data_IF_493500112602
#
_entry.id   IF_493500112602
#
_cell.length_a   1.000
_cell.length_b   1.000
_cell.length_c   1.000
_cell.angle_alpha   90.00
_cell.angle_beta   90.00
_cell.angle_gamma   90.00
#
_symmetry.space_group_name_H-M   'P 1'
#
loop_
_entity.id
_entity.type
_entity.pdbx_description
1 polymer ?
#
# COMPACT_ATOMS: atom_id res chain seq x y z
N UNK A 1 9.99 56.36 -73.75
CA UNK A 1 10.77 55.00 -74.04
C UNK A 1 11.52 55.44 -72.24
N UNK A 2 11.66 56.42 -71.82
CA UNK A 2 11.94 56.84 -70.61
C UNK A 2 11.08 56.01 -69.53
N UNK A 3 10.00 56.45 -69.56
CA UNK A 3 9.09 55.77 -68.38
C UNK A 3 8.84 54.48 -68.03
N UNK A 4 9.52 53.55 -69.11
CA UNK A 4 9.10 52.41 -69.12
C UNK A 4 10.49 51.82 -68.43
N UNK A 5 11.79 52.06 -68.77
CA UNK A 5 13.34 52.10 -68.08
C UNK A 5 13.02 52.32 -66.82
N UNK A 6 12.27 53.29 -66.02
CA UNK A 6 12.38 53.76 -65.19
C UNK A 6 11.61 52.84 -64.10
N UNK A 7 10.31 51.84 -64.80
CA UNK A 7 9.63 51.52 -64.21
C UNK A 7 10.21 49.67 -64.14
N UNK A 8 11.13 49.55 -64.92
CA UNK A 8 11.72 48.58 -65.16
C UNK A 8 12.73 48.23 -64.29
N UNK A 9 13.58 49.07 -63.62
CA UNK A 9 14.61 49.70 -62.57
C UNK A 9 14.15 49.47 -61.24
N UNK A 10 12.60 50.07 -60.99
CA UNK A 10 12.12 49.83 -60.09
C UNK A 10 11.56 48.59 -59.90
N UNK A 11 11.08 48.02 -60.28
CA UNK A 11 10.89 46.57 -60.26
C UNK A 11 12.20 45.65 -60.16
N UNK A 12 13.33 45.67 -60.90
CA UNK A 12 14.40 45.05 -60.10
C UNK A 12 15.10 45.65 -58.90
N UNK A 13 14.82 46.95 -58.20
CA UNK A 13 15.45 46.79 -57.27
C UNK A 13 14.74 46.35 -56.36
N UNK A 14 13.10 45.95 -56.40
CA UNK A 14 12.20 45.55 -55.34
C UNK A 14 12.77 43.93 -55.49
N UNK A 15 13.10 43.52 -56.37
CA UNK A 15 13.27 41.89 -56.90
C UNK A 15 14.48 41.53 -55.54
N UNK A 16 15.49 42.56 -55.84
CA UNK A 16 17.26 42.59 -55.13
C UNK A 16 16.79 42.81 -53.97
N UNK A 17 16.06 43.92 -53.91
CA UNK A 17 15.80 43.97 -52.04
C UNK A 17 15.13 42.79 -51.48
N UNK A 18 14.22 42.45 -52.14
CA UNK A 18 13.27 41.28 -51.55
C UNK A 18 14.82 39.77 -51.50
N UNK A 19 14.95 39.61 -52.64
CA UNK A 19 16.16 38.81 -52.49
C UNK A 19 16.81 38.43 -51.86
N UNK A 20 17.74 40.00 -51.36
CA UNK A 20 18.55 40.10 -50.32
C UNK A 20 18.01 39.71 -48.94
N UNK A 21 16.13 40.50 -48.36
CA UNK A 21 16.09 40.22 -47.70
C UNK A 21 15.90 38.65 -47.46
N UNK A 22 15.57 37.70 -48.06
CA UNK A 22 15.73 36.56 -47.69
C UNK A 22 16.98 35.55 -47.64
N UNK A 23 18.08 36.34 -48.27
CA UNK A 23 19.09 35.84 -48.12
C UNK A 23 19.64 36.48 -46.46
N UNK A 24 19.38 37.49 -45.90
CA UNK A 24 20.23 38.10 -44.63
C UNK A 24 19.10 37.27 -43.59
N UNK A 25 17.60 36.92 -44.12
CA UNK A 25 17.15 36.06 -43.12
C UNK A 25 16.83 34.52 -42.95
N UNK A 26 17.93 33.99 -43.96
CA UNK A 26 18.63 32.55 -44.15
C UNK A 26 19.56 32.46 -43.04
N UNK A 27 20.30 33.73 -42.90
CA UNK A 27 21.66 33.65 -42.33
C UNK A 27 21.20 34.21 -40.77
N UNK A 28 20.73 34.88 -40.62
CA UNK A 28 20.57 35.60 -39.03
C UNK A 28 19.77 34.93 -38.52
N UNK A 29 18.56 34.13 -38.86
CA UNK A 29 17.99 33.06 -38.29
C UNK A 29 18.93 31.65 -38.15
N UNK A 30 19.49 31.61 -36.36
CA UNK A 30 19.76 30.42 -36.46
C UNK A 30 18.74 29.49 -35.95
N UNK A 31 17.62 28.27 -36.48
CA UNK A 31 17.47 27.69 -35.73
C UNK A 31 17.37 27.53 -34.16
N UNK A 32 16.51 27.77 -33.62
CA UNK A 32 16.26 27.15 -32.30
C UNK A 32 15.61 26.01 -32.88
N UNK A 33 16.42 24.91 -33.09
CA UNK A 33 16.25 23.47 -33.21
C UNK A 33 15.34 23.15 -31.60
N UNK A 34 14.11 22.95 -31.84
CA UNK A 34 13.59 22.80 -30.43
C UNK A 34 13.61 21.21 -30.32
N UNK A 35 14.72 20.89 -29.56
CA UNK A 35 14.75 19.08 -29.49
C UNK A 35 13.76 19.29 -27.95
N UNK A 36 12.76 18.14 -27.66
CA UNK A 36 11.58 18.16 -27.16
C UNK A 36 11.13 18.76 -27.04
N UNK A 37 10.04 18.34 -27.84
CA UNK A 37 8.18 18.62 -27.68
C UNK A 37 8.46 17.10 -26.60
N UNK A 38 8.37 17.58 -25.57
CA UNK A 38 7.69 16.25 -24.51
C UNK A 38 6.19 16.97 -23.74
N UNK A 39 5.64 16.56 -23.47
CA UNK A 39 3.87 16.21 -23.74
C UNK A 39 3.75 17.02 -24.70
N UNK A 40 3.31 16.62 -26.08
CA UNK A 40 2.44 17.00 -26.61
C UNK A 40 1.07 17.49 -26.38
N UNK A 41 -0.04 18.12 -26.32
CA UNK A 41 -1.25 18.61 -25.73
C UNK A 41 -2.36 17.10 -25.37
N UNK A 42 -2.16 16.03 -24.59
CA UNK A 42 -3.05 14.92 -24.35
C UNK A 42 -3.89 15.47 -23.13
N UNK A 43 -4.87 15.78 -23.24
CA UNK A 43 -5.57 15.63 -21.74
C UNK A 43 -5.70 17.09 -21.17
N UNK A 44 -5.35 18.09 -21.68
CA UNK A 44 -6.27 19.68 -21.13
C UNK A 44 -7.21 19.66 -20.83
N UNK A 45 -7.42 19.90 -19.44
CA UNK A 45 -8.72 20.53 -19.39
C UNK A 45 -9.18 22.10 -20.06
N UNK A 46 -10.13 22.75 -20.97
CA UNK A 46 -9.55 23.35 -21.77
C UNK A 46 -11.00 24.85 -20.91
N UNK A 47 -10.52 24.24 -19.32
CA UNK A 47 -10.69 25.36 -18.42
C UNK A 47 -10.33 25.97 -17.70
N UNK A 48 -8.85 25.45 -17.52
CA UNK A 48 -7.75 25.76 -16.77
C UNK A 48 -6.79 27.03 -17.04
N UNK A 49 -6.34 27.88 -16.97
CA UNK A 49 -5.73 28.79 -17.20
C UNK A 49 -3.93 28.51 -16.32
N UNK A 50 -3.23 27.52 -17.28
CA UNK A 50 -1.88 27.38 -16.52
C UNK A 50 -0.87 28.58 -16.45
N UNK A 51 -1.20 29.71 -17.19
CA UNK A 51 -0.44 31.06 -17.26
C UNK A 51 0.00 31.07 -16.19
N UNK A 52 -0.93 31.08 -14.72
CA UNK A 52 -0.35 31.62 -13.98
C UNK A 52 0.60 30.41 -12.76
N UNK A 53 0.31 28.83 -12.99
CA UNK A 53 1.49 28.25 -12.94
C UNK A 53 2.53 28.65 -13.16
N UNK A 54 3.09 28.79 -14.45
CA UNK A 54 3.97 28.96 -15.09
C UNK A 54 5.24 30.41 -14.50
N UNK A 55 3.85 31.67 -14.72
CA UNK A 55 4.50 32.78 -14.18
C UNK A 55 5.20 32.73 -12.74
N UNK A 56 4.45 31.66 -11.81
CA UNK A 56 4.62 31.66 -10.18
C UNK A 56 6.03 30.78 -10.52
N UNK A 57 6.19 29.55 -11.25
CA UNK A 57 7.41 28.93 -11.58
C UNK A 57 8.47 29.82 -11.91
N UNK A 58 8.49 31.01 -13.10
CA UNK A 58 9.29 31.59 -13.35
C UNK A 58 10.01 32.69 -12.52
N UNK A 59 8.85 33.07 -11.22
CA UNK A 59 8.97 33.99 -10.50
C UNK A 59 9.79 33.80 -9.37
N UNK A 60 9.64 32.50 -9.04
CA UNK A 60 10.58 31.80 -8.03
C UNK A 60 11.81 30.94 -8.88
N UNK A 61 11.80 30.71 -10.03
CA UNK A 61 13.45 30.54 -10.48
C UNK A 61 14.26 32.12 -10.47
N UNK A 62 13.36 33.13 -10.47
CA UNK A 62 14.07 34.64 -11.02
C UNK A 62 14.67 35.23 -9.52
N UNK A 63 13.81 34.87 -8.53
CA UNK A 63 14.01 35.40 -7.29
C UNK A 63 14.45 34.90 -5.98
N UNK A 64 14.10 33.76 -5.87
CA UNK A 64 14.67 32.48 -4.66
C UNK A 64 16.10 32.93 -5.06
N UNK A 65 16.32 32.77 -3.16
CA UNK A 65 17.55 33.64 -3.21
C UNK A 65 19.14 32.52 -3.19
N UNK A 66 18.70 31.08 -2.99
CA UNK A 66 19.38 30.31 -2.99
C UNK A 66 19.13 29.41 -3.64
N UNK A 67 19.52 29.74 -5.25
CA UNK A 67 19.50 28.63 -6.47
C UNK A 67 20.13 27.80 -6.44
N UNK A 68 21.41 27.52 -5.78
CA UNK A 68 21.67 26.46 -5.23
C UNK A 68 21.14 24.90 -4.89
N UNK A 69 19.70 25.39 -4.18
CA UNK A 69 18.95 24.35 -4.10
C UNK A 69 17.66 24.07 -4.79
N UNK A 70 17.80 24.45 -6.07
CA UNK A 70 16.63 24.12 -7.37
C UNK A 70 16.78 22.92 -7.78
N UNK A 71 16.09 21.97 -7.11
CA UNK A 71 15.82 20.80 -7.73
C UNK A 71 14.32 20.98 -8.97
N UNK A 72 14.92 20.87 -10.25
CA UNK A 72 13.35 20.73 -10.68
C UNK A 72 12.57 19.46 -10.64
N UNK A 73 12.75 18.80 -10.27
CA UNK A 73 12.65 17.48 -10.24
C UNK A 73 11.42 17.39 -9.07
N UNK A 74 12.37 17.11 -7.66
CA UNK A 74 11.35 17.78 -6.74
C UNK A 74 10.47 18.85 -6.70
N UNK A 75 10.97 20.36 -7.24
CA UNK A 75 9.52 21.08 -7.61
C UNK A 75 8.43 20.71 -8.44
N UNK A 76 8.57 19.84 -9.34
CA UNK A 76 7.27 18.69 -10.39
C UNK A 76 6.58 18.25 -9.76
N UNK A 77 7.67 17.18 -8.69
CA UNK A 77 6.81 16.28 -7.74
C UNK A 77 5.82 16.88 -6.77
N UNK A 78 6.73 18.07 -6.22
CA UNK A 78 5.27 19.16 -5.47
C UNK A 78 4.00 18.93 -5.74
N UNK A 79 4.87 19.67 -6.71
CA UNK A 79 3.44 20.30 -7.62
C UNK A 79 2.14 19.40 -7.92
N UNK A 80 2.55 18.40 -8.13
CA UNK A 80 1.90 16.83 -8.47
C UNK A 80 1.00 16.62 -7.54
N UNK A 81 1.93 16.76 -6.26
CA UNK A 81 1.31 15.91 -4.90
C UNK A 81 0.90 17.03 -4.07
N UNK A 82 0.74 18.15 -4.77
CA UNK A 82 0.08 19.37 -4.43
C UNK A 82 -1.17 19.65 -5.29
N UNK A 83 -1.59 18.74 -6.43
CA UNK A 83 -2.63 19.12 -7.22
C UNK A 83 -3.55 17.61 -6.67
N UNK A 84 -3.00 16.76 -6.24
CA UNK A 84 -3.94 15.27 -6.19
C UNK A 84 -3.87 15.46 -4.27
N UNK A 85 -3.58 16.06 -3.56
CA UNK A 85 -3.70 16.23 -2.26
C UNK A 85 -5.01 17.56 -1.96
N UNK A 86 -5.03 18.47 -2.97
CA UNK A 86 -6.56 19.63 -3.77
C UNK A 86 -7.62 18.53 -3.49
N UNK A 87 -7.67 17.14 -3.90
CA UNK A 87 -8.78 16.65 -4.14
C UNK A 87 -9.41 16.24 -2.46
N UNK A 88 -9.08 16.49 -1.68
CA UNK A 88 -9.34 16.28 0.24
C UNK A 88 -9.43 14.62 0.18
N UNK A 89 -8.75 13.62 -0.89
CA UNK A 89 -9.11 12.07 -0.49
C UNK A 89 -7.65 11.33 -0.07
N UNK A 90 -7.79 10.92 1.02
CA UNK A 90 -6.17 10.45 1.92
C UNK A 90 -6.18 9.19 0.88
N UNK A 91 -6.81 8.52 -0.10
CA UNK A 91 -6.55 7.81 -0.52
C UNK A 91 -6.02 7.94 -1.48
N UNK A 92 -5.68 8.96 -2.27
CA UNK A 92 -5.59 9.55 -3.62
C UNK A 92 -4.33 9.95 -3.50
N UNK A 93 -2.96 9.58 -4.19
CA UNK A 93 -1.74 9.69 -3.57
C UNK A 93 -0.72 9.23 -4.75
N UNK A 94 -0.28 10.52 -5.26
CA UNK A 94 1.36 10.63 -5.95
C UNK A 94 2.45 9.94 -5.42
N UNK A 95 2.79 8.84 -6.11
CA UNK A 95 4.04 8.48 -5.59
C UNK A 95 5.59 8.61 -6.56
N UNK A 96 6.66 9.31 -6.07
CA UNK A 96 7.52 9.45 -6.70
C UNK A 96 8.09 7.90 -6.96
N UNK A 97 9.63 8.13 -7.61
CA UNK A 97 9.99 6.66 -8.18
C UNK A 97 10.05 5.82 -6.94
N UNK A 98 10.53 6.20 -5.54
CA UNK A 98 11.12 5.69 -4.66
C UNK A 98 10.13 5.60 -3.79
N UNK A 99 9.24 6.47 -3.87
CA UNK A 99 7.80 6.25 -2.59
C UNK A 99 7.06 5.09 -3.50
N UNK A 100 7.17 4.92 -4.94
CA UNK A 100 6.57 4.14 -5.85
C UNK A 100 6.87 2.90 -5.66
N UNK A 101 7.55 2.47 -5.63
CA UNK A 101 8.87 1.11 -5.23
C UNK A 101 8.20 0.58 -4.00
N UNK A 102 8.79 1.58 -2.94
CA UNK A 102 7.83 1.32 -1.62
C UNK A 102 7.19 0.67 -1.60
N UNK A 103 6.09 1.46 -1.79
CA UNK A 103 4.64 1.25 -1.85
C UNK A 103 4.61 -0.43 -2.48
N UNK A 104 5.06 -0.61 -3.89
CA UNK A 104 4.70 -1.66 -4.36
C UNK A 104 5.54 -3.08 -3.40
N UNK A 105 6.39 -2.72 -2.84
CA UNK A 105 7.25 -3.72 -1.93
C UNK A 105 6.31 -3.99 -0.87
N UNK A 106 5.90 -2.95 -0.12
CA UNK A 106 4.75 -3.06 0.68
C UNK A 106 3.92 -3.60 0.41
N UNK A 107 2.90 -3.39 -0.42
CA UNK A 107 1.80 -4.32 -1.15
C UNK A 107 2.21 -5.65 -1.33
N UNK A 108 2.96 -5.61 -1.83
CA UNK A 108 3.97 -7.40 -2.70
C UNK A 108 4.32 -8.50 -1.08
N UNK A 109 4.15 -7.31 0.07
CA UNK A 109 4.61 -8.32 1.21
C UNK A 109 6.28 -8.92 0.88
N UNK A 110 7.47 -7.93 0.11
CA UNK A 110 8.22 -9.02 -0.51
C UNK A 110 9.21 -7.74 -0.85
N UNK A 111 10.02 -7.55 0.47
CA UNK A 111 11.07 -5.89 0.17
C UNK A 111 12.72 -6.77 0.50
N UNK A 112 13.44 -5.94 -0.08
CA UNK A 112 15.15 -5.93 0.16
C UNK A 112 15.55 -5.31 1.51
N UNK A 113 15.98 -6.01 2.61
CA UNK A 113 16.36 -6.07 3.99
C UNK A 113 17.03 -6.93 4.88
N UNK A 114 16.59 -6.56 6.02
CA UNK A 114 17.62 -7.36 6.91
C UNK A 114 16.39 -8.08 8.10
N UNK A 115 14.97 -7.62 7.33
CA UNK A 115 13.85 -8.99 8.21
C UNK A 115 13.33 -8.59 9.39
N UNK A 116 13.44 -7.26 10.15
CA UNK A 116 12.70 -6.94 11.27
C UNK A 116 12.01 -5.51 11.52
N UNK A 117 11.17 -5.57 12.90
CA UNK A 117 10.35 -4.69 12.80
C UNK A 117 11.40 -3.38 13.52
N UNK A 118 10.84 -2.39 13.24
CA UNK A 118 11.19 -1.86 14.14
C UNK A 118 10.63 -0.36 14.54
N UNK A 119 10.88 0.29 15.45
CA UNK A 119 9.52 1.47 16.26
C UNK A 119 10.16 2.47 17.09
N UNK A 120 9.55 3.33 17.16
CA UNK A 120 10.52 4.92 18.14
C UNK A 120 9.93 4.20 19.71
N UNK A 121 10.47 3.99 20.77
CA UNK A 121 10.46 3.70 22.01
C UNK A 121 11.14 5.02 22.88
N UNK A 122 10.28 5.47 23.60
CA UNK A 122 10.95 6.64 24.63
C UNK A 122 11.79 7.64 23.67
N UNK A 123 11.42 8.27 22.09
CA UNK A 123 12.38 8.77 21.31
C UNK A 123 13.84 7.96 20.85
N UNK A 124 13.56 6.57 20.81
CA UNK A 124 14.78 6.15 20.57
C UNK A 124 14.60 4.77 19.62
N UNK A 125 15.10 4.96 18.20
CA UNK A 125 14.72 3.71 16.86
C UNK A 125 15.25 2.38 17.89
N UNK A 126 14.12 1.40 18.20
CA UNK A 126 14.27 0.29 19.03
C UNK A 126 13.74 -0.73 17.65
N UNK A 127 14.33 -1.53 17.69
CA UNK A 127 14.32 -3.65 17.64
C UNK A 127 12.80 -3.89 18.04
N UNK A 128 11.11 -3.87 17.45
CA UNK A 128 10.72 -4.52 17.93
C UNK A 128 10.78 -6.10 18.12
N UNK A 129 10.74 -6.88 17.19
CA UNK A 129 10.83 -7.87 16.97
C UNK A 129 12.10 -8.44 15.51
N UNK A 130 12.94 -9.03 15.84
CA UNK A 130 12.97 -9.58 14.30
C UNK A 130 12.56 -10.62 13.43
N UNK A 131 12.11 -10.95 12.28
CA UNK A 131 11.78 -11.81 11.88
C UNK A 131 11.88 -13.24 11.65
N UNK A 132 11.31 -14.46 11.57
CA UNK A 132 12.08 -15.43 11.83
C UNK A 132 12.76 -16.23 10.68
N UNK A 133 13.52 -16.39 10.72
CA UNK A 133 14.42 -16.93 9.40
C UNK A 133 15.21 -15.77 8.92
N UNK A 134 15.14 -14.65 8.98
CA UNK A 134 15.85 -13.59 7.96
C UNK A 134 17.45 -13.00 9.07
N UNK A 135 18.08 -12.25 7.78
CA UNK A 135 19.33 -11.90 8.53
C UNK A 135 19.62 -11.03 10.00
N UNK A 136 18.01 -10.54 10.35
CA UNK A 136 18.16 -9.91 11.54
C UNK A 136 18.04 -10.62 12.85
N UNK A 137 17.28 -11.73 12.09
CA UNK A 137 16.88 -13.15 13.63
C UNK A 137 18.56 -13.72 13.69
N UNK A 138 19.17 -14.64 12.63
CA UNK A 138 20.43 -15.12 12.22
C UNK A 138 21.33 -14.44 12.66
N UNK A 139 21.99 -12.95 12.86
CA UNK A 139 23.02 -12.22 13.37
C UNK A 139 22.57 -11.79 15.06
N UNK A 140 21.25 -12.45 15.63
CA UNK A 140 21.02 -12.49 17.36
C UNK A 140 20.49 -11.08 17.79
N UNK A 141 19.89 -9.89 17.06
CA UNK A 141 18.99 -9.47 16.82
C UNK A 141 17.85 -9.39 17.74
N UNK A 142 17.47 -8.79 19.19
CA UNK A 142 16.32 -9.09 19.74
C UNK A 142 15.47 -7.95 19.61
N UNK A 143 13.98 -8.25 20.59
CA UNK A 143 12.95 -7.39 20.61
C UNK A 143 14.05 -6.40 22.32
N UNK A 144 13.76 -4.75 21.88
CA UNK A 144 14.59 -4.15 22.73
C UNK A 144 15.70 -3.57 22.69
N UNK A 145 16.25 -4.18 21.33
CA UNK A 145 17.52 -3.71 21.26
C UNK A 145 17.57 -2.33 20.64
N UNK A 146 18.67 -1.52 20.79
CA UNK A 146 18.37 0.14 20.22
C UNK A 146 19.66 0.44 18.99
N UNK A 147 18.68 0.82 18.14
CA UNK A 147 19.56 1.08 16.99
C UNK A 147 20.09 2.55 16.89
N UNK A 148 21.14 3.03 17.43
CA UNK A 148 21.93 3.98 17.77
C UNK A 148 22.82 4.60 15.80
N UNK A 149 23.13 4.08 15.53
CA UNK A 149 23.09 3.93 13.85
C UNK A 149 22.95 3.04 13.02
N UNK A 150 23.09 3.54 11.59
CA UNK A 150 22.55 2.58 10.88
C UNK A 150 23.95 3.37 9.49
N UNK A 151 24.82 2.24 9.57
CA UNK A 151 25.92 2.78 8.69
C UNK A 151 26.65 3.99 9.36
N UNK A 152 27.13 4.98 9.16
CA UNK A 152 27.39 6.12 9.41
C UNK A 152 26.34 6.91 10.28
N UNK A 153 25.30 6.91 9.55
CA UNK A 153 24.02 7.80 10.12
C UNK A 153 23.40 7.51 11.87
N UNK A 154 23.55 8.86 12.50
CA UNK A 154 22.86 8.34 13.71
C UNK A 154 21.03 8.56 13.78
N UNK A 155 20.85 7.78 14.50
CA UNK A 155 19.04 7.55 14.28
C UNK A 155 18.33 8.03 15.41
N UNK A 156 19.14 9.25 16.13
CA UNK A 156 18.45 9.78 17.04
C UNK A 156 17.52 11.41 16.21
N UNK A 157 17.69 11.33 15.37
CA UNK A 157 17.00 12.75 14.54
C UNK A 157 16.49 12.09 13.44
N UNK A 158 16.11 10.19 13.23
CA UNK A 158 16.03 10.20 11.86
C UNK A 158 14.10 10.02 12.33
N UNK A 159 13.40 10.22 11.33
CA UNK A 159 11.76 9.47 11.11
C UNK A 159 12.28 7.84 10.90
N UNK A 160 11.00 7.32 10.94
CA UNK A 160 10.82 5.73 11.18
C UNK A 160 11.65 5.37 9.35
N UNK A 161 10.29 6.22 8.75
CA UNK A 161 10.71 6.06 7.74
C UNK A 161 12.22 6.26 6.96
N UNK A 162 12.97 7.42 7.16
CA UNK A 162 14.08 7.46 6.79
C UNK A 162 15.06 6.31 7.13
N UNK A 163 15.05 5.96 8.79
CA UNK A 163 15.85 4.71 8.96
C UNK A 163 15.39 3.37 8.53
N UNK A 164 13.79 3.05 8.21
CA UNK A 164 13.88 1.83 7.29
C UNK A 164 14.51 2.09 6.00
N UNK A 165 14.29 3.25 5.29
CA UNK A 165 15.31 3.66 4.11
C UNK A 165 16.42 3.19 4.10
N UNK A 166 17.39 3.50 4.81
CA UNK A 166 18.85 2.77 5.34
C UNK A 166 18.81 1.89 5.38
N UNK A 167 18.31 1.09 6.25
CA UNK A 167 18.17 -0.25 6.85
C UNK A 167 17.65 -1.01 5.40
N UNK A 168 16.76 -0.77 4.49
CA UNK A 168 16.71 -1.48 3.16
C UNK A 168 17.73 -1.40 2.18
N UNK A 169 17.32 -1.80 1.10
CA UNK A 169 18.56 -2.24 -0.09
C UNK A 169 18.72 -2.89 -1.00
N UNK A 170 20.06 -2.49 -2.10
CA UNK A 170 19.63 -4.18 -2.54
C UNK A 170 19.93 -5.23 -2.29
N UNK A 171 19.32 -6.29 -2.65
CA UNK A 171 19.82 -7.77 -2.17
C UNK A 171 20.90 -8.01 -2.33
N UNK A 172 22.37 -8.70 -1.03
CA UNK A 172 23.45 -9.39 -1.37
C UNK A 172 24.45 -7.74 -0.62
N UNK A 173 23.66 -6.29 -0.69
CA UNK A 173 24.72 -5.77 -0.20
C UNK A 173 24.64 -5.95 1.78
N UNK A 174 25.52 -5.02 2.16
CA UNK A 174 25.86 -4.53 3.61
C UNK A 174 25.30 -3.65 4.35
N UNK A 175 24.57 -3.58 5.47
CA UNK A 175 24.80 -2.50 6.23
C UNK A 175 24.39 -3.08 7.97
N UNK A 176 25.71 -2.01 8.44
CA UNK A 176 26.30 -2.42 9.30
C UNK A 176 25.56 -1.56 10.51
N UNK A 177 25.01 -1.74 11.61
CA UNK A 177 23.57 -1.75 13.04
C UNK A 177 24.99 -1.25 14.00
N UNK A 178 24.65 -0.41 14.34
CA UNK A 178 25.69 -0.03 15.90
C UNK A 178 24.35 -0.05 16.81
N UNK A 179 24.15 -1.59 17.45
CA UNK A 179 23.01 -1.97 18.77
C UNK A 179 23.86 -1.09 19.64
N UNK A 180 22.74 -0.86 20.87
CA UNK A 180 22.99 -0.92 22.51
C UNK A 180 21.80 -1.74 22.77
N UNK A 181 21.86 -2.76 23.64
CA UNK A 181 21.85 -3.78 24.58
C UNK A 181 21.95 -3.24 25.62
N UNK A 182 21.01 -3.21 26.82
CA UNK A 182 21.36 -3.45 28.41
C UNK A 182 21.96 -4.16 29.14
N UNK A 183 22.46 -5.28 28.68
CA UNK A 183 23.09 -6.61 28.95
C UNK A 183 24.72 -6.11 28.70
N UNK A 184 25.00 -5.32 27.48
CA UNK A 184 26.36 -5.33 27.28
C UNK A 184 26.77 -4.11 28.04
N UNK A 185 26.28 -3.54 28.15
CA UNK A 185 26.97 -1.63 28.90
C UNK A 185 27.78 -1.38 27.57
N UNK A 186 27.77 -1.50 26.42
CA UNK A 186 28.74 -0.47 25.67
C UNK A 186 27.70 -1.29 24.10
N UNK A 187 27.55 -0.40 23.34
CA UNK A 187 27.01 -0.61 21.84
C UNK A 187 28.21 -1.51 21.31
N UNK A 188 27.32 -2.14 20.41
CA UNK A 188 28.27 -3.48 19.20
C UNK A 188 27.82 -2.88 17.74
N UNK A 189 28.59 -3.03 16.89
CA UNK A 189 28.67 -3.17 15.61
C UNK A 189 27.72 -4.44 15.02
N UNK A 190 26.81 -4.82 14.73
CA UNK A 190 26.47 -5.52 13.68
C UNK A 190 25.93 -5.50 12.03
N UNK A 191 26.74 -6.45 11.57
CA UNK A 191 27.12 -6.36 9.80
C UNK A 191 25.78 -7.16 9.62
N UNK A 192 25.21 -6.94 8.85
CA UNK A 192 23.92 -7.45 8.00
C UNK A 192 24.25 -7.68 6.52
N UNK A 193 23.60 -8.76 6.17
CA UNK A 193 24.02 -9.08 4.37
C UNK A 193 22.50 -8.45 4.38
N UNK A 194 21.70 -7.97 3.27
CA UNK A 194 20.11 -7.44 2.53
C UNK A 194 19.86 -9.02 1.99
N UNK A 195 18.69 -9.47 2.39
CA UNK A 195 18.23 -10.58 1.83
C UNK A 195 16.59 -10.19 1.25
N UNK A 196 15.94 -11.14 0.45
CA UNK A 196 14.83 -10.82 0.04
C UNK A 196 13.98 -11.24 1.36
N UNK A 197 13.36 -10.43 1.96
CA UNK A 197 12.41 -11.02 2.84
C UNK A 197 10.93 -10.65 2.52
N UNK A 198 10.38 -12.02 3.02
CA UNK A 198 9.04 -12.35 2.82
C UNK A 198 8.34 -12.51 4.78
N UNK A 199 6.97 -11.05 3.97
CA UNK A 199 6.13 -11.74 5.39
C UNK A 199 5.12 -12.31 5.40
N UNK A 200 5.00 -13.10 6.56
CA UNK A 200 4.33 -14.71 6.48
C UNK A 200 2.71 -13.90 6.37
N UNK A 201 1.86 -14.70 5.60
CA UNK A 201 0.71 -13.95 4.76
C UNK A 201 -0.42 -14.26 6.08
N UNK A 202 -0.19 -15.68 6.28
CA UNK A 202 -0.91 -16.33 7.59
C UNK A 202 -0.11 -16.94 8.43
N UNK A 203 -0.83 -17.79 9.75
CA UNK A 203 -0.83 -18.96 10.84
C UNK A 203 -1.89 -19.58 10.78
N UNK A 204 -1.93 -20.84 10.95
CA UNK A 204 -3.40 -21.22 11.56
C UNK A 204 -2.01 -22.65 12.83
N UNK A 205 -2.88 -23.07 13.61
CA UNK A 205 -3.01 -23.69 14.56
C UNK A 205 -4.38 -24.66 14.59
N UNK A 206 -4.34 -25.94 15.51
CA UNK A 206 -5.14 -26.23 15.89
C UNK A 206 -5.12 -26.32 17.39
N UNK A 207 -6.81 -25.12 18.29
CA UNK A 207 -6.83 -25.13 19.01
C UNK A 207 -8.10 -26.38 19.48
N UNK A 208 -8.07 -26.15 21.01
CA UNK A 208 -9.19 -27.46 21.83
C UNK A 208 -9.92 -26.25 22.42
N UNK A 209 -11.28 -26.56 22.69
CA UNK A 209 -12.34 -26.16 23.08
C UNK A 209 -12.29 -26.23 24.85
N UNK A 210 -12.16 -25.08 25.68
CA UNK A 210 -12.29 -24.78 27.24
C UNK A 210 -13.75 -25.92 27.57
N UNK A 211 -13.04 -27.21 27.93
CA UNK A 211 -13.99 -27.81 28.54
C UNK A 211 -13.92 -29.68 28.04
N UNK A 212 -14.31 -30.54 29.20
CA UNK A 212 -14.41 -30.62 30.52
C UNK A 212 -13.08 -31.22 30.74
N UNK A 213 -12.92 -31.39 32.61
CA UNK A 213 -12.04 -31.81 33.15
C UNK A 213 -11.40 -33.15 32.62
N UNK A 214 -10.32 -33.17 31.35
CA UNK A 214 -10.19 -33.97 30.68
C UNK A 214 -9.59 -34.26 29.48
N UNK A 215 -9.24 -32.87 28.85
CA UNK A 215 -8.78 -32.65 27.57
C UNK A 215 -9.77 -32.76 26.43
N UNK A 216 -10.54 -32.05 26.15
CA UNK A 216 -11.55 -32.41 24.59
C UNK A 216 -9.98 -32.18 23.14
N UNK A 217 -9.92 -33.21 22.47
CA UNK A 217 -9.37 -33.29 21.42
C UNK A 217 -9.72 -31.94 20.63
N UNK A 218 -8.34 -31.16 20.00
CA UNK A 218 -8.63 -29.96 19.28
C UNK A 218 -9.03 -30.06 18.15
N UNK A 219 -10.29 -29.36 18.08
CA UNK A 219 -10.78 -29.56 17.12
C UNK A 219 -11.59 -27.84 16.15
N UNK A 220 -10.83 -27.02 16.35
CA UNK A 220 -10.72 -25.67 15.95
C UNK A 220 -9.48 -25.59 15.16
N UNK A 221 -9.59 -25.07 13.83
CA UNK A 221 -8.92 -24.39 12.77
C UNK A 221 -8.95 -23.11 13.06
N UNK A 222 -7.99 -22.55 14.00
CA UNK A 222 -7.59 -21.20 13.94
C UNK A 222 -6.11 -20.35 12.78
N UNK A 223 -6.94 -19.62 12.14
CA UNK A 223 -6.83 -18.80 11.10
C UNK A 223 -6.08 -17.99 11.10
N UNK A 224 -5.03 -17.13 11.15
CA UNK A 224 -4.94 -15.95 11.72
C UNK A 224 -4.19 -15.57 10.14
N UNK A 225 -5.52 -14.49 9.62
CA UNK A 225 -4.67 -14.08 8.19
C UNK A 225 -3.84 -12.38 8.33
N UNK A 226 -2.79 -12.10 8.05
CA UNK A 226 -2.14 -11.27 8.32
C UNK A 226 -2.23 -10.36 7.54
N UNK A 227 -2.29 -10.52 6.23
CA UNK A 227 -2.08 -9.42 5.22
C UNK A 227 -2.75 -10.39 3.68
N UNK A 228 -3.33 -9.77 2.51
CA UNK A 228 -3.87 -10.33 1.57
C UNK A 228 -2.73 -10.01 0.57
N UNK A 229 -1.50 -10.18 0.78
CA UNK A 229 -0.29 -9.66 -0.30
C UNK A 229 -0.40 -11.22 -1.42
N UNK A 230 -0.21 -11.00 -2.24
CA UNK A 230 0.43 -11.96 -3.51
C UNK A 230 0.53 -13.29 -3.38
N UNK A 231 1.39 -13.77 -2.38
CA UNK A 231 1.08 -15.12 -1.96
C UNK A 231 0.17 -15.77 -0.74
N UNK A 232 -0.51 -14.73 -0.64
CA UNK A 232 -1.91 -15.37 0.57
C UNK A 232 -2.28 -16.13 0.06
N UNK A 233 -2.74 -16.38 -1.30
CA UNK A 233 -3.97 -17.05 -1.83
C UNK A 233 -3.04 -18.44 -2.17
N UNK A 234 -1.66 -18.61 -2.37
CA UNK A 234 -1.35 -20.05 -2.14
C UNK A 234 -0.77 -20.90 -0.87
N UNK A 235 -0.63 -19.55 0.13
CA UNK A 235 -0.54 -19.76 1.48
C UNK A 235 -1.88 -19.94 2.35
N UNK A 236 -2.94 -19.84 2.07
CA UNK A 236 -4.37 -20.56 2.24
C UNK A 236 -4.44 -21.73 1.70
N UNK A 237 -4.36 -21.67 0.38
CA UNK A 237 -4.81 -23.00 -0.03
C UNK A 237 -3.56 -23.95 0.49
N UNK A 238 -2.42 -23.61 1.30
CA UNK A 238 -1.56 -24.66 1.63
C UNK A 238 -2.03 -25.29 3.31
N UNK A 239 -2.24 -24.30 4.04
CA UNK A 239 -3.18 -24.32 4.73
C UNK A 239 -4.30 -25.07 4.98
N UNK A 240 -5.21 -24.38 4.07
CA UNK A 240 -6.73 -24.89 3.87
C UNK A 240 -6.59 -26.60 3.80
N UNK A 241 -5.64 -27.31 2.85
CA UNK A 241 -5.50 -28.63 2.83
C UNK A 241 -4.38 -29.07 3.75
N UNK A 242 -3.70 -28.69 4.46
CA UNK A 242 -3.77 -29.16 5.59
C UNK A 242 -4.55 -29.27 7.08
N UNK A 243 -5.61 -28.19 7.37
CA UNK A 243 -6.61 -28.37 7.67
C UNK A 243 -7.53 -29.28 7.17
N UNK A 244 -7.75 -29.65 6.08
CA UNK A 244 -8.41 -30.58 5.74
C UNK A 244 -8.62 -31.75 6.09
N UNK A 245 -6.52 -31.94 6.42
CA UNK A 245 -5.97 -33.31 6.19
C UNK A 245 -6.31 -33.69 8.07
N UNK A 246 -6.30 -32.65 8.39
CA UNK A 246 -6.26 -32.28 10.07
C UNK A 246 -7.95 -32.53 10.94
N UNK A 247 -7.67 -33.14 12.23
CA UNK A 247 -8.89 -32.97 12.75
C UNK A 247 -9.58 -32.26 13.13
N UNK A 248 -9.64 -30.97 12.50
CA UNK A 248 -10.60 -29.82 12.52
C UNK A 248 -11.68 -29.93 11.85
N UNK A 249 -13.08 -29.75 12.61
CA UNK A 249 -13.97 -29.58 12.30
C UNK A 249 -14.45 -27.81 12.35
N UNK A 250 -14.02 -26.93 12.82
CA UNK A 250 -14.70 -25.78 12.85
C UNK A 250 -13.31 -24.81 12.43
N UNK A 251 -13.76 -23.57 12.13
CA UNK A 251 -12.85 -22.47 11.54
C UNK A 251 -12.94 -21.32 12.61
N UNK A 252 -12.18 -20.51 12.80
CA UNK A 252 -12.12 -19.26 13.24
C UNK A 252 -10.97 -18.55 12.57
N UNK A 253 -11.82 -17.79 11.53
CA UNK A 253 -10.87 -16.72 10.55
C UNK A 253 -10.85 -15.67 11.60
N UNK A 254 -9.43 -14.82 11.96
CA UNK A 254 -9.00 -14.16 12.68
C UNK A 254 -8.43 -12.87 11.52
N UNK A 255 -9.54 -11.72 11.38
CA UNK A 255 -8.64 -10.96 10.25
C UNK A 255 -7.84 -9.31 11.34
N UNK A 256 -7.79 -9.30 12.65
CA UNK A 256 -7.56 -8.45 13.56
C UNK A 256 -6.30 -7.91 13.43
N UNK A 257 -6.19 -6.87 12.99
CA UNK A 257 -4.79 -5.87 12.57
C UNK A 257 -4.88 -6.31 11.28
N UNK A 258 -5.25 -6.97 10.33
CA UNK A 258 -5.34 -7.18 8.96
C UNK A 258 -5.71 -6.07 8.25
N UNK A 259 -4.51 -5.03 7.43
CA UNK A 259 -5.15 -3.72 6.94
C UNK A 259 -5.52 -3.64 5.63
N UNK A 260 -5.95 -5.28 5.06
CA UNK A 260 -6.28 -5.71 3.78
C UNK A 260 -5.36 -6.03 2.83
N UNK A 261 -5.22 -5.88 1.73
CA UNK A 261 -4.11 -5.83 0.75
C UNK A 261 -5.16 -6.30 -0.94
N UNK A 262 -4.57 -7.00 -1.40
CA UNK A 262 -5.44 -7.42 -3.18
C UNK A 262 -6.42 -7.85 -2.59
N UNK A 263 -7.53 -7.39 -3.56
CA UNK A 263 -9.02 -7.72 -3.68
C UNK A 263 -9.17 -9.23 -4.07
N UNK A 264 -8.55 -9.58 -5.30
CA UNK A 264 -8.76 -10.65 -6.26
C UNK A 264 -8.35 -11.88 -4.94
N UNK A 265 -7.45 -11.76 -3.89
CA UNK A 265 -6.96 -12.50 -3.12
C UNK A 265 -8.14 -12.81 -2.03
N UNK A 266 -8.48 -11.91 -1.74
CA UNK A 266 -9.88 -11.69 -0.65
C UNK A 266 -11.00 -12.66 -1.56
N UNK A 267 -11.05 -12.23 -2.46
CA UNK A 267 -12.02 -13.19 -3.64
C UNK A 267 -12.15 -14.68 -3.50
N UNK A 268 -10.69 -15.05 -3.76
CA UNK A 268 -9.95 -15.69 -3.86
C UNK A 268 -10.17 -17.29 -2.80
N UNK A 269 -9.87 -16.61 -1.59
CA UNK A 269 -9.87 -16.67 0.16
C UNK A 269 -11.23 -17.21 -0.03
N UNK A 270 -12.44 -16.01 -0.52
CA UNK A 270 -13.81 -15.96 0.11
C UNK A 270 -14.83 -17.23 -1.24
N UNK A 271 -13.83 -18.24 -2.15
CA UNK A 271 -14.44 -19.23 -2.63
C UNK A 271 -14.02 -20.49 -1.71
N UNK A 272 -13.31 -20.49 -1.12
CA UNK A 272 -13.13 -21.96 -0.11
C UNK A 272 -14.47 -21.91 0.93
N UNK A 273 -15.00 -20.60 0.85
CA UNK A 273 -16.19 -20.76 2.00
C UNK A 273 -17.37 -20.67 1.53
N UNK A 274 -17.86 -19.66 0.21
CA UNK A 274 -19.11 -19.44 -0.26
C UNK A 274 -19.25 -20.42 -1.44
N UNK A 275 -20.70 -20.47 -2.00
CA UNK A 275 -20.79 -20.99 -3.18
C UNK A 275 -20.75 -20.00 -4.62
N UNK A 276 -20.05 -20.70 -5.17
CA UNK A 276 -19.75 -20.32 -6.61
C UNK A 276 -20.52 -19.39 -7.56
N UNK A 277 -20.61 -18.12 -7.62
CA UNK A 277 -20.98 -17.33 -8.24
C UNK A 277 -21.95 -16.31 -7.19
N UNK A 278 -21.84 -16.68 -5.79
CA UNK A 278 -22.17 -15.72 -4.91
C UNK A 278 -21.31 -14.26 -4.95
N UNK A 279 -21.51 -13.62 -4.92
CA UNK A 279 -21.33 -11.86 -4.31
C UNK A 279 -20.28 -11.35 -3.44
N UNK A 280 -18.87 -11.25 -3.78
CA UNK A 280 -18.23 -11.42 -2.33
C UNK A 280 -18.15 -9.88 -2.42
N UNK A 281 -17.98 -8.56 -3.14
CA UNK A 281 -18.03 -7.31 -3.56
C UNK A 281 -18.80 -6.59 -4.99
N UNK A 282 -18.95 -5.42 -4.84
CA UNK A 282 -19.40 -4.77 -5.49
C UNK A 282 -18.64 -3.61 -5.57
N UNK A 283 -18.24 -3.25 -6.38
CA UNK A 283 -17.79 -1.96 -6.77
C UNK A 283 -18.74 -0.96 -7.66
N UNK A 284 -18.88 0.22 -6.99
CA UNK A 284 -19.67 1.55 -7.62
C UNK A 284 -18.83 2.65 -7.96
N UNK A 285 -19.16 2.91 -9.10
CA UNK A 285 -18.21 3.79 -9.38
C UNK A 285 -18.90 5.15 -9.53
N UNK A 286 -20.60 5.61 -9.01
CA UNK A 286 -20.93 6.52 -8.89
C UNK A 286 -22.18 6.76 -10.00
N UNK A 287 -22.60 7.62 -9.70
CA UNK A 287 -24.13 7.68 -10.84
C UNK A 287 -23.97 7.79 -12.28
N UNK A 288 -24.75 6.89 -12.74
CA UNK A 288 -24.50 6.37 -13.88
C UNK A 288 -23.75 5.58 -15.17
N UNK A 289 -22.89 5.16 -13.86
CA UNK A 289 -21.94 4.37 -14.41
C UNK A 289 -22.48 2.76 -13.81
N UNK A 290 -22.11 1.80 -14.97
CA UNK A 290 -22.33 0.45 -14.16
C UNK A 290 -21.63 0.07 -13.45
N UNK A 291 -22.34 -0.95 -11.93
CA UNK A 291 -21.71 -1.43 -10.95
C UNK A 291 -21.01 -2.79 -11.56
N UNK A 292 -19.98 -3.14 -10.85
CA UNK A 292 -19.42 -4.38 -11.08
C UNK A 292 -19.19 -5.43 -9.93
N UNK A 293 -19.80 -6.45 -10.05
CA UNK A 293 -19.87 -7.40 -9.19
C UNK A 293 -18.65 -8.61 -9.29
N UNK A 294 -17.73 -8.75 -8.35
CA UNK A 294 -16.93 -9.90 -8.00
C UNK A 294 -17.82 -10.99 -7.34
N UNK A 295 -17.35 -11.91 -7.34
CA UNK A 295 -17.97 -13.44 -6.99
C UNK A 295 -17.12 -14.27 -6.87
N UNK A 296 -17.39 -15.84 -6.34
CA UNK A 296 -17.06 -16.36 -5.49
C UNK A 296 -16.55 -17.27 -6.70
N UNK A 297 -15.07 -17.67 -7.08
CA UNK A 297 -14.90 -18.33 -7.91
C UNK A 297 -14.11 -19.77 -7.38
N UNK A 298 -14.10 -20.37 -6.13
CA UNK A 298 -13.38 -21.25 -5.20
C UNK A 298 -14.16 -23.04 -5.72
N UNK A 299 -13.47 -23.31 -4.59
CA UNK A 299 -13.98 -24.95 -4.50
C UNK A 299 -14.91 -25.30 -3.28
N UNK A 300 -15.04 -24.41 -2.77
CA UNK A 300 -16.68 -24.48 -1.58
C UNK A 300 -16.28 -25.64 -0.40
N UNK A 301 -14.77 -26.27 -0.18
CA UNK A 301 -14.60 -26.81 0.37
C UNK A 301 -14.49 -26.59 2.58
N UNK A 302 -14.81 -25.10 2.57
CA UNK A 302 -15.30 -24.46 4.00
C UNK A 302 -16.46 -24.49 3.71
N UNK A 303 -17.34 -25.08 2.84
CA UNK A 303 -18.92 -24.54 2.94
C UNK A 303 -19.51 -25.30 3.74
N UNK A 304 -19.39 -26.30 4.70
CA UNK A 304 -19.91 -27.27 5.44
C UNK A 304 -19.39 -27.09 6.78
N UNK A 305 -17.95 -26.25 7.06
CA UNK A 305 -17.55 -25.54 8.22
C UNK A 305 -18.30 -24.48 9.14
N UNK A 306 -18.52 -24.68 10.26
CA UNK A 306 -18.88 -24.21 11.08
C UNK A 306 -17.36 -23.09 11.59
N UNK A 307 -18.21 -21.70 11.82
CA UNK A 307 -17.20 -20.54 11.48
C UNK A 307 -17.62 -19.18 12.61
N UNK A 308 -16.67 -18.59 12.96
CA UNK A 308 -16.83 -17.38 13.06
C UNK A 308 -15.63 -16.73 12.85
N UNK A 309 -15.73 -15.13 13.08
CA UNK A 309 -14.98 -13.95 12.26
C UNK A 309 -14.44 -13.07 13.50
N UNK A 310 -12.52 -12.79 13.72
CA UNK A 310 -12.50 -12.10 14.85
C UNK A 310 -12.12 -10.71 13.93
N UNK A 311 -12.60 -9.78 14.43
CA UNK A 311 -12.17 -8.26 13.79
C UNK A 311 -11.57 -7.31 14.82
N UNK A 312 -11.10 -6.51 14.59
CA UNK A 312 -10.67 -5.12 15.59
C UNK A 312 -10.71 -4.06 14.23
N UNK A 313 -10.34 -2.57 15.11
CA UNK A 313 -10.22 -1.41 13.93
C UNK A 313 -9.18 -1.39 13.32
N UNK A 314 -8.07 -2.11 13.69
CA UNK A 314 -6.90 -2.47 12.10
C UNK A 314 -7.33 -3.41 11.12
N UNK A 315 -8.53 -4.26 11.05
CA UNK A 315 -9.27 -4.52 9.81
C UNK A 315 -10.01 -4.20 8.85
N UNK A 316 -9.26 -3.64 8.12
CA UNK A 316 -9.30 -2.95 6.77
C UNK A 316 -9.86 -3.48 5.67
N UNK A 317 -9.89 -2.67 4.43
CA UNK A 317 -10.26 -3.11 2.77
C UNK A 317 -10.30 -4.60 2.61
N UNK A 318 -10.07 -5.04 2.18
CA UNK A 318 -10.02 -6.78 1.76
C UNK A 318 -10.40 -7.47 3.39
N UNK A 319 -9.88 -7.23 3.87
CA UNK A 319 -10.77 -7.82 5.52
C UNK A 319 -11.83 -7.69 5.71
N UNK A 320 -12.18 -6.57 5.61
CA UNK A 320 -13.67 -6.26 6.02
C UNK A 320 -14.51 -6.80 4.54
N UNK A 321 -13.92 -7.05 3.51
CA UNK A 321 -14.67 -7.54 2.04
C UNK A 321 -15.11 -9.02 2.39
N UNK A 322 -14.06 -9.25 2.83
CA UNK A 322 -14.06 -11.08 3.10
C UNK A 322 -15.07 -11.19 4.00
N UNK A 323 -15.04 -10.60 5.40
CA UNK A 323 -16.50 -10.66 6.85
C UNK A 323 -17.24 -10.12 5.93
N UNK A 324 -17.62 -9.50 5.37
CA UNK A 324 -18.87 -8.80 4.87
C UNK A 324 -19.54 -9.67 4.24
N UNK A 325 -18.79 -10.46 3.11
CA UNK A 325 -19.08 -11.68 2.53
C UNK A 325 -19.42 -12.43 3.27
N UNK A 326 -18.58 -13.17 3.93
CA UNK A 326 -19.21 -14.30 4.46
C UNK A 326 -20.27 -14.22 5.52
N UNK A 327 -20.34 -12.44 6.09
CA UNK A 327 -21.61 -12.22 6.89
C UNK A 327 -23.06 -12.38 6.13
N UNK A 328 -22.82 -12.04 4.75
CA UNK A 328 -23.61 -11.49 4.00
C UNK A 328 -25.04 -12.58 3.61
N UNK A 329 -23.45 -13.41 3.06
CA UNK A 329 -23.96 -14.50 2.07
C UNK A 329 -24.12 -16.14 3.16
N UNK A 330 -23.79 -15.96 3.90
CA UNK A 330 -23.52 -17.35 5.05
C UNK A 330 -24.62 -17.18 6.40
N UNK A 331 -24.48 -16.01 7.14
CA UNK A 331 -24.58 -15.34 8.35
C UNK A 331 -23.70 -15.95 9.63
N UNK A 332 -22.08 -15.88 8.82
CA UNK A 332 -21.08 -15.89 9.86
C UNK A 332 -21.03 -14.85 10.81
N UNK A 333 -20.77 -15.28 11.88
CA UNK A 333 -21.06 -14.33 13.38
C UNK A 333 -19.40 -13.79 13.31
N UNK A 334 -19.84 -12.68 13.48
CA UNK A 334 -18.58 -11.59 13.41
C UNK A 334 -18.51 -11.33 15.27
N UNK A 335 -17.08 -10.89 15.62
CA UNK A 335 -17.00 -10.76 17.17
C UNK A 335 -15.55 -10.00 16.79
N UNK A 336 -16.01 -9.17 18.08
CA UNK A 336 -14.58 -8.25 18.45
C UNK A 336 -14.88 -6.67 18.16
N UNK A 337 -14.14 -5.80 17.37
CA UNK A 337 -14.69 -4.41 17.39
C UNK A 337 -14.61 -3.86 16.08
N UNK A 338 -15.67 -2.64 16.15
CA UNK A 338 -15.70 -2.26 14.54
C UNK A 338 -14.81 -2.18 13.68
N UNK A 339 -14.26 -2.24 12.58
CA UNK A 339 -13.53 -2.77 11.78
C UNK A 339 -13.13 -0.86 11.19
N UNK A 340 -11.98 -0.35 10.44
CA UNK A 340 -11.51 0.42 9.94
C UNK A 340 -12.54 1.53 9.06
N UNK A 341 -13.14 1.06 8.39
CA UNK A 341 -14.27 1.35 7.27
C UNK A 341 -13.69 1.92 6.10
N UNK A 342 -12.77 1.32 5.27
CA UNK A 342 -11.97 1.82 4.36
C UNK A 342 -12.80 0.99 3.45
N UNK A 343 -13.68 1.48 2.50
CA UNK A 343 -14.77 1.16 1.31
C UNK A 343 -14.37 2.06 0.18
N UNK A 344 -13.30 2.56 -0.29
CA UNK A 344 -12.74 3.30 -1.16
C UNK A 344 -11.72 2.41 -2.23
N UNK A 345 -11.60 2.30 -3.39
CA UNK A 345 -10.73 1.46 -4.36
C UNK A 345 -10.19 2.22 -4.91
N UNK A 346 -8.62 1.64 -4.40
CA UNK A 346 -7.62 2.82 -5.38
C UNK A 346 -7.71 1.80 -6.85
N UNK A 347 -7.37 2.52 -7.83
CA UNK A 347 -6.19 2.11 -8.92
C UNK A 347 -4.91 2.15 -8.64
N UNK A 348 -3.88 1.72 -8.93
CA UNK A 348 -2.25 1.76 -9.14
C UNK A 348 -2.19 2.17 -10.48
N UNK A 349 -2.05 3.41 -10.82
CA UNK A 349 -1.44 3.51 -12.30
C UNK A 349 -0.05 4.10 -12.61
N UNK A 350 0.92 2.92 -13.37
CA UNK A 350 2.16 3.33 -13.70
C UNK A 350 2.44 4.65 -14.32
N UNK A 351 3.02 5.83 -13.76
CA UNK A 351 3.57 6.88 -14.69
C UNK A 351 4.94 6.59 -14.98
N UNK A 352 5.13 7.55 -16.23
CA UNK A 352 6.72 7.62 -16.76
C UNK A 352 7.59 7.42 -15.63
N UNK A 353 9.25 7.36 -16.06
CA UNK A 353 9.79 7.10 -15.07
C UNK A 353 10.31 6.68 -13.33
N UNK A 354 9.17 5.51 -13.59
CA UNK A 354 8.99 4.90 -12.60
C UNK A 354 7.95 5.40 -11.31
N UNK A 355 7.54 6.42 -11.56
CA UNK A 355 6.41 7.41 -10.78
C UNK A 355 4.96 6.31 -10.34
N UNK A 356 3.95 6.48 -10.03
CA UNK A 356 2.74 6.24 -9.53
C UNK A 356 1.88 6.95 -9.20
N UNK A 357 0.59 6.94 -9.73
CA UNK A 357 -0.93 8.08 -9.18
C UNK A 357 -1.53 6.21 -8.51
N UNK A 358 -1.93 6.49 -7.49
CA UNK A 358 -2.73 5.87 -6.45
C UNK A 358 -4.25 6.65 -6.60
N UNK A 359 -5.47 6.44 -7.06
CA UNK A 359 -6.40 7.06 -7.51
C UNK A 359 -7.40 6.38 -7.13
N UNK A 360 -8.50 7.17 -6.20
CA UNK A 360 -9.97 5.98 -5.86
C UNK A 360 -10.74 6.57 -7.13
N UNK A 361 -11.64 5.22 -7.56
CA UNK A 361 -12.19 5.42 -8.55
C UNK A 361 -13.38 4.98 -8.31
N UNK A 362 -13.67 4.08 -7.35
CA UNK A 362 -15.17 3.74 -6.73
C UNK A 362 -15.67 3.22 -5.45
N UNK A 363 -16.21 3.16 -5.01
CA UNK A 363 -16.87 2.90 -3.80
C UNK A 363 -17.38 1.29 -3.54
N UNK A 364 -17.17 0.22 -2.83
CA UNK A 364 -17.34 -1.08 -2.36
C UNK A 364 -18.51 -0.83 -1.11
N UNK A 365 -19.54 -1.63 -2.04
CA UNK A 365 -20.88 -2.39 -1.12
C UNK A 365 -20.55 -3.69 -0.88
N UNK A 366 -20.97 -3.98 0.37
CA UNK A 366 -21.36 -5.35 0.47
C UNK A 366 -21.78 -6.14 -0.44
N UNK A 367 -22.23 -7.51 0.07
CA UNK A 367 -23.25 -8.04 -1.35
C UNK A 367 -24.62 -7.82 -0.72
N UNK A 368 -25.01 -7.25 0.32
CA UNK A 368 -26.35 -6.35 0.78
C UNK A 368 -26.40 -5.05 0.15
N UNK A 369 -25.54 -4.44 -0.63
CA UNK A 369 -25.41 -3.18 -0.83
C UNK A 369 -24.80 -2.28 0.12
N UNK A 370 -24.68 -2.37 1.36
CA UNK A 370 -24.00 -1.47 2.63
C UNK A 370 -22.67 -0.74 2.33
N UNK A 371 -22.47 0.77 2.35
CA UNK A 371 -21.27 1.04 2.11
C UNK A 371 -20.74 1.35 3.89
N UNK A 372 -19.48 0.92 3.96
CA UNK A 372 -18.69 0.66 4.89
C UNK A 372 -17.85 2.16 5.26
N UNK A 373 -17.27 2.68 4.25
CA UNK A 373 -17.03 4.17 3.97
C UNK A 373 -17.42 5.09 5.44
N UNK A 374 -16.18 4.94 6.27
CA UNK A 374 -16.38 6.31 7.60
C UNK A 374 -16.90 5.77 8.65
N UNK A 375 -17.37 4.35 8.71
CA UNK A 375 -18.43 3.25 9.43
C UNK A 375 -17.25 2.51 10.00
N UNK A 376 -16.82 1.28 9.09
CA UNK A 376 -16.87 0.19 9.09
C UNK A 376 -17.61 -0.85 9.20
N UNK A 377 -17.30 -2.48 9.63
CA UNK A 377 -18.29 -3.46 9.82
C UNK A 377 -18.17 -3.06 11.06
N UNK A 378 -19.88 -3.33 11.71
CA UNK A 378 -19.85 -3.64 13.64
C UNK A 378 -20.05 -5.02 13.40
N UNK A 379 -19.05 -6.16 14.35
CA UNK A 379 -19.57 -7.14 15.06
C UNK A 379 -21.12 -7.10 15.04
N UNK A 380 -21.51 -8.72 14.96
CA UNK A 380 -22.71 -8.99 15.76
C UNK A 380 -22.29 -9.44 17.11
N UNK A 381 -21.34 -9.67 17.76
CA UNK A 381 -20.76 -9.68 19.02
C UNK A 381 -19.88 -8.79 19.36
N UNK A 382 -20.12 -7.51 20.03
CA UNK A 382 -19.12 -6.37 20.13
C UNK A 382 -18.22 -6.81 21.75
N UNK A 383 -16.66 -7.26 21.47
CA UNK A 383 -15.91 -7.19 22.80
C UNK A 383 -14.59 -6.60 22.48
N UNK A 384 -14.78 -6.00 23.63
CA UNK A 384 -13.57 -4.68 23.50
C UNK A 384 -12.37 -5.36 24.03
N UNK A 385 -10.99 -5.28 23.58
CA UNK A 385 -9.93 -5.11 24.45
C UNK A 385 -9.58 -4.25 25.07
N UNK A 386 -9.10 -4.42 26.44
CA UNK A 386 -8.55 -3.66 27.72
C UNK A 386 -7.21 -3.56 27.72
N UNK A 387 -6.48 -2.63 28.17
CA UNK A 387 -5.07 -2.03 28.18
C UNK A 387 -4.91 -3.44 29.26
N UNK A 388 -5.52 -4.11 30.29
CA UNK A 388 -5.70 -5.34 31.35
C UNK A 388 -5.55 -6.40 30.92
N UNK A 389 -6.02 -6.57 29.70
CA UNK A 389 -6.02 -7.25 28.87
C UNK A 389 -5.02 -8.15 28.01
N UNK A 390 -4.14 -6.77 27.37
CA UNK A 390 -2.74 -7.06 26.90
C UNK A 390 -1.36 -7.00 27.83
N UNK A 391 -1.59 -6.41 29.15
CA UNK A 391 -0.94 -6.61 30.15
C UNK A 391 -0.64 -8.15 30.82
N UNK A 392 -2.38 -8.69 30.91
CA UNK A 392 -2.56 -9.99 31.15
C UNK A 392 -2.22 -11.12 29.96
N UNK A 393 -1.80 -10.67 29.26
CA UNK A 393 -1.60 -12.00 27.54
C UNK A 393 -3.23 -12.49 28.00
N UNK A 394 -3.99 -11.57 27.94
CA UNK A 394 -5.68 -12.52 27.95
C UNK A 394 -6.32 -12.28 26.53
N UNK A 395 -6.85 -12.91 25.70
CA UNK A 395 -7.60 -12.36 24.67
C UNK A 395 -9.34 -12.80 24.62
N UNK A 396 -9.46 -12.04 25.43
CA UNK A 396 -11.39 -12.55 25.92
C UNK A 396 -11.60 -12.41 24.43
N UNK A 397 -12.05 -12.27 23.32
CA UNK A 397 -12.05 -12.13 21.73
C UNK A 397 -11.53 -13.36 21.63
N UNK A 398 -10.85 -13.97 21.34
CA UNK A 398 -10.86 -15.33 20.99
C UNK A 398 -11.60 -16.51 21.69
N UNK A 399 -11.17 -16.25 23.73
CA UNK A 399 -12.48 -16.80 24.51
C UNK A 399 -13.82 -16.84 23.87
N UNK A 400 -14.08 -16.33 23.45
CA UNK A 400 -15.78 -15.36 23.38
C UNK A 400 -15.71 -16.32 21.73
N UNK A 401 -14.85 -16.14 20.67
CA UNK A 401 -15.16 -16.94 19.40
C UNK A 401 -15.36 -18.57 19.92
N UNK A 402 -14.22 -19.20 21.28
CA UNK A 402 -14.43 -20.58 20.99
C UNK A 402 -15.98 -21.10 21.90
N UNK A 403 -16.36 -19.76 22.79
CA UNK A 403 -17.79 -20.17 22.96
C UNK A 403 -18.65 -20.41 22.11
N UNK A 404 -18.79 -19.19 21.31
CA UNK A 404 -19.44 -19.33 20.41
C UNK A 404 -19.61 -20.17 19.30
N UNK A 405 -18.46 -20.65 18.32
CA UNK A 405 -18.32 -22.05 17.79
C UNK A 405 -18.50 -23.19 18.03
N UNK A 406 -18.47 -23.48 19.71
CA UNK A 406 -19.27 -24.61 19.83
C UNK A 406 -21.01 -24.64 20.01
N UNK A 407 -21.32 -23.77 19.99
CA UNK A 407 -22.82 -23.67 19.84
C UNK A 407 -23.14 -23.46 18.32
N UNK A 408 -22.68 -24.06 17.41
CA UNK A 408 -23.22 -23.94 16.12
C UNK A 408 -22.88 -25.21 15.45
#
# INVERSE_FOLDING_TARGET
MQKRIFFGFLILASLTSFSFGILVGRTTVEPKIIFGVINPEEGKSQEVDFSLFWRVWASIQEKFVDEEKFDYQVMLYGAISGMVNALDDPYTVFFNPEEAKKFKEDVSGKFEGVGMEVGIRKNELTVIAPLEGTPAQKAGLRAGDKIIKIGDTITGELTIDEAVSFIRGPKGTEVTLTIFREDWGIPREITLIREVIEIPSLKWELLASPGEAGGKEPDIAYIKLYHFHEKAGVDFKKAAFDILESPAKKIILDLRNNPGGYLEISQDIAGWFLERGQVVVIEDFGEGKEKKDYKAGGNELFLEYPMVILINQGSASASEILAAALRDNRGIKIIGETSFGKGSVQELEDLPEGSSLKVTIAKWLTPKGDILTDVGLEPDIKIDMTEKDYEEEKDPQLEKAIEIIEQL
#
